data_IF_141305465844
#
_entry.id   IF_141305465844
#
_cell.length_a   1.000
_cell.length_b   1.000
_cell.length_c   1.000
_cell.angle_alpha   90.00
_cell.angle_beta   90.00
_cell.angle_gamma   90.00
#
_symmetry.space_group_name_H-M   'P 1'
#
loop_
_entity.id
_entity.type
_entity.pdbx_description
1 polymer ?
#
# COMPACT_ATOMS: atom_id res chain seq x y z
N UNK A 1 0.32 -23.36 -2.16
CA UNK A 1 -0.04 -22.93 -1.15
C UNK A 1 -1.00 -22.22 -1.30
N UNK A 2 -1.81 -22.94 -0.46
CA UNK A 2 -3.50 -21.70 -0.55
C UNK A 2 -3.13 -20.31 0.27
N UNK A 3 -3.37 -19.74 -0.33
CA UNK A 3 -3.22 -17.98 -0.40
C UNK A 3 -4.30 -17.66 1.02
N UNK A 4 -3.87 -17.52 2.35
CA UNK A 4 -4.77 -16.95 3.11
C UNK A 4 -5.51 -15.99 2.59
N UNK A 5 -7.07 -15.93 2.55
CA UNK A 5 -7.76 -14.60 1.87
C UNK A 5 -7.47 -13.56 2.83
N UNK A 6 -7.47 -12.71 2.44
CA UNK A 6 -7.46 -11.27 3.03
C UNK A 6 -8.75 -11.65 4.57
N UNK A 7 -8.31 -11.16 5.88
CA UNK A 7 -9.53 -11.56 6.63
C UNK A 7 -10.29 -10.39 6.39
N UNK A 8 -10.32 -9.51 6.20
CA UNK A 8 -11.24 -8.44 5.83
C UNK A 8 -11.89 -8.49 3.80
N UNK A 9 -12.63 -7.32 3.89
CA UNK A 9 -12.74 -6.93 2.12
C UNK A 9 -11.44 -6.16 2.07
N UNK A 10 -10.54 -6.20 1.04
CA UNK A 10 -9.76 -5.80 0.87
C UNK A 10 -9.61 -4.37 -0.50
N UNK A 11 -9.73 -3.03 -0.08
CA UNK A 11 -10.11 -2.63 -0.78
C UNK A 11 -8.77 -1.62 -1.75
N UNK A 12 -8.56 -1.67 -3.06
CA UNK A 12 -8.00 -0.39 -3.38
C UNK A 12 -7.70 0.57 -2.89
N UNK A 13 -6.10 0.74 -2.07
CA UNK A 13 -5.50 1.33 -1.40
C UNK A 13 -6.45 3.18 -1.23
N UNK A 14 -6.23 3.56 -2.68
CA UNK A 14 -6.86 4.80 -3.09
C UNK A 14 -7.90 5.25 -2.07
N UNK A 15 -9.00 4.12 -2.31
CA UNK A 15 -10.36 4.08 -1.55
C UNK A 15 -10.59 3.94 -0.04
N UNK A 16 -9.57 3.11 0.33
CA UNK A 16 -8.71 2.73 2.12
C UNK A 16 -8.06 4.07 2.40
N UNK A 17 -7.57 4.63 1.98
CA UNK A 17 -7.23 5.98 2.57
C UNK A 17 -7.62 7.30 2.57
N UNK A 18 -9.17 7.00 1.86
CA UNK A 18 -10.29 8.68 2.06
C UNK A 18 -11.08 7.93 2.89
N UNK A 19 -11.46 6.22 3.91
CA UNK A 19 -12.56 6.52 4.18
C UNK A 19 -12.20 7.29 5.43
N UNK A 20 -13.01 6.84 6.97
CA UNK A 20 -12.88 7.46 7.75
C UNK A 20 -11.91 6.95 8.72
N UNK A 21 -11.52 7.62 9.20
CA UNK A 21 -10.18 6.85 10.14
C UNK A 21 -10.79 6.38 11.77
N UNK A 22 -10.62 5.08 11.07
CA UNK A 22 -11.47 4.27 13.24
C UNK A 22 -10.64 4.81 14.21
N UNK A 23 -11.26 5.71 14.74
CA UNK A 23 -10.68 6.60 16.27
C UNK A 23 -8.96 5.78 16.30
N UNK A 24 -8.35 7.08 15.43
CA UNK A 24 -7.08 7.49 15.44
C UNK A 24 -5.43 6.27 14.75
N UNK A 25 -6.31 5.79 13.85
CA UNK A 25 -5.08 5.40 13.30
C UNK A 25 -4.32 6.40 12.14
N UNK A 26 -4.84 7.05 12.07
CA UNK A 26 -4.38 7.77 10.84
C UNK A 26 -3.97 7.39 9.73
N UNK A 27 -4.63 6.52 8.85
CA UNK A 27 -4.19 5.91 7.75
C UNK A 27 -3.05 6.28 6.49
N UNK A 28 -2.78 7.18 6.69
CA UNK A 28 -2.23 8.33 6.18
C UNK A 28 -0.62 7.86 6.74
N UNK A 29 -1.05 8.04 7.93
CA UNK A 29 0.01 7.92 8.49
C UNK A 29 1.48 6.29 8.33
N UNK A 30 0.55 5.41 7.96
CA UNK A 30 0.86 4.01 7.68
C UNK A 30 1.23 4.66 6.21
N UNK A 31 1.45 5.09 5.64
CA UNK A 31 1.62 5.52 4.04
C UNK A 31 3.09 4.87 3.93
N UNK A 32 3.90 5.89 4.82
CA UNK A 32 5.50 5.62 4.65
C UNK A 32 5.94 4.67 4.67
N UNK A 33 5.42 3.44 5.64
CA UNK A 33 6.03 2.13 5.93
C UNK A 33 5.86 1.24 4.93
N UNK A 34 4.69 1.24 4.20
CA UNK A 34 3.80 1.04 3.01
C UNK A 34 4.99 1.44 1.79
N UNK A 35 4.95 2.62 1.07
CA UNK A 35 5.87 3.23 0.08
C UNK A 35 7.15 2.58 0.42
N UNK A 36 7.95 2.27 1.80
CA UNK A 36 9.04 1.94 1.58
C UNK A 36 9.24 0.37 1.26
N UNK A 37 8.19 -0.62 2.15
CA UNK A 37 7.55 -1.63 1.49
C UNK A 37 8.27 -2.05 -0.27
N UNK A 38 6.96 -1.38 -0.59
CA UNK A 38 6.59 -1.37 -2.04
C UNK A 38 8.15 -1.49 -2.88
N UNK A 39 8.79 0.10 -2.38
CA UNK A 39 9.93 0.40 -3.22
C UNK A 39 10.93 -1.08 -3.21
N UNK A 40 11.43 -1.58 -1.69
CA UNK A 40 11.92 -2.69 -2.24
C UNK A 40 12.05 -4.36 -2.45
N UNK A 41 10.37 -4.18 -2.59
CA UNK A 41 9.47 -5.57 -3.23
C UNK A 41 10.00 -5.48 -4.57
N UNK A 42 9.23 -4.19 -5.31
CA UNK A 42 9.74 -4.05 -6.63
C UNK A 42 11.04 -3.57 -6.54
N UNK A 43 12.26 -3.39 -6.22
CA UNK A 43 13.47 -3.22 -6.50
C UNK A 43 14.13 -4.86 -6.74
N UNK A 44 13.63 -5.71 -5.61
CA UNK A 44 14.49 -7.08 -5.62
C UNK A 44 13.73 -7.51 -6.84
N UNK A 45 12.12 -7.24 -7.45
CA UNK A 45 12.17 -8.07 -8.63
C UNK A 45 12.47 -7.54 -10.19
N UNK A 46 13.37 -6.37 -9.60
CA UNK A 46 13.40 -6.00 -10.79
C UNK A 46 12.72 -4.59 -11.63
N UNK A 47 11.16 -4.39 -10.79
CA UNK A 47 10.62 -2.96 -11.62
C UNK A 47 11.32 -1.83 -10.96
N UNK A 48 12.23 -1.35 -11.66
CA UNK A 48 12.85 -0.16 -11.33
C UNK A 48 11.82 1.19 -11.38
N UNK A 49 11.25 0.55 -13.29
CA UNK A 49 10.39 2.08 -13.07
C UNK A 49 9.00 2.35 -12.39
N UNK A 50 8.53 1.41 -11.44
CA UNK A 50 7.63 1.70 -10.48
C UNK A 50 8.63 2.30 -9.45
N UNK A 51 9.48 2.17 -8.86
CA UNK A 51 10.39 2.68 -7.44
C UNK A 51 10.39 4.21 -8.08
N UNK A 52 11.09 4.13 -9.54
CA UNK A 52 11.19 5.52 -9.81
C UNK A 52 10.15 6.79 -10.07
N UNK A 53 8.45 5.92 -10.64
CA UNK A 53 7.52 6.62 -10.41
C UNK A 53 6.83 7.41 -8.86
N UNK A 54 7.25 6.02 -8.07
CA UNK A 54 6.88 6.25 -6.67
C UNK A 54 7.17 7.33 -5.39
N UNK A 55 9.07 7.18 -6.68
CA UNK A 55 9.87 7.82 -5.77
C UNK A 55 9.63 9.90 -6.32
N UNK A 56 8.96 9.81 -7.44
CA UNK A 56 9.10 11.26 -8.11
C UNK A 56 7.72 11.65 -7.18
N UNK A 57 6.86 11.09 -6.95
CA UNK A 57 5.21 10.79 -6.32
C UNK A 57 5.94 11.34 -4.86
N UNK A 58 6.73 10.84 -4.04
CA UNK A 58 7.25 10.97 -2.70
C UNK A 58 8.00 12.53 -2.42
N UNK A 59 8.75 12.63 -3.19
CA UNK A 59 10.04 13.83 -3.33
C UNK A 59 8.88 15.14 -3.87
N UNK A 60 7.49 14.69 -4.27
CA UNK A 60 6.60 16.31 -4.97
C UNK A 60 6.29 17.30 -3.32
N UNK A 61 7.11 18.34 -3.57
CA UNK A 61 6.50 19.77 -2.71
C UNK A 61 4.93 19.47 -1.90
N UNK A 62 4.35 18.87 -2.14
CA UNK A 62 2.93 18.04 -1.97
C UNK A 62 2.93 16.93 -1.83
N UNK A 63 3.12 15.98 -0.74
CA UNK A 63 2.87 14.65 -1.31
C UNK A 63 1.24 14.61 -0.74
N UNK A 64 0.50 14.17 -1.78
CA UNK A 64 -0.56 13.53 -1.67
C UNK A 64 -1.44 12.10 -1.29
N UNK A 65 -1.42 11.70 -0.03
CA UNK A 65 -1.41 10.10 -0.06
C UNK A 65 -2.48 9.77 -0.84
N UNK A 66 -3.22 10.45 -1.22
CA UNK A 66 -4.27 9.90 -2.50
C UNK A 66 -3.62 9.83 -3.77
N UNK A 67 -2.46 10.28 -4.43
CA UNK A 67 -1.92 10.04 -5.56
C UNK A 67 -0.82 8.81 -5.44
N UNK A 68 -0.17 8.98 -4.07
CA UNK A 68 0.68 7.52 -3.72
C UNK A 68 -0.65 6.44 -3.73
N UNK A 69 -1.50 5.98 -3.29
CA UNK A 69 -2.34 5.42 -3.01
C UNK A 69 -2.59 5.07 -4.22
N UNK A 70 -3.20 5.60 -5.27
CA UNK A 70 -3.57 5.30 -6.60
C UNK A 70 -2.18 4.71 -7.41
N UNK A 71 -1.19 5.22 -7.43
CA UNK A 71 0.25 4.54 -7.97
C UNK A 71 0.21 3.28 -7.32
N UNK A 72 -0.04 2.75 -5.71
CA UNK A 72 0.03 1.28 -5.65
C UNK A 72 -0.91 0.52 -6.26
N UNK A 73 -2.30 0.77 -6.42
CA UNK A 73 -3.21 0.58 -6.76
C UNK A 73 -2.94 0.12 -8.73
N UNK A 74 -2.33 1.13 -9.39
CA UNK A 74 -1.88 0.99 -10.41
C UNK A 74 -0.97 -0.16 -10.49
N UNK A 75 0.28 0.17 -9.84
CA UNK A 75 1.09 -1.18 -10.24
C UNK A 75 0.64 -2.58 -9.69
N UNK A 76 -0.43 -2.63 -8.96
CA UNK A 76 -0.95 -4.08 -9.04
C UNK A 76 -1.08 -4.57 -10.17
N UNK A 77 -2.14 -3.49 -10.87
CA UNK A 77 -2.57 -3.85 -12.11
C UNK A 77 -2.11 -4.06 -13.36
N UNK A 78 -0.35 -3.88 -13.20
CA UNK A 78 0.68 -3.60 -14.26
C UNK A 78 1.72 -4.83 -14.22
N UNK A 79 1.77 -5.20 -12.87
CA UNK A 79 2.94 -6.40 -12.39
C UNK A 79 2.14 -7.67 -13.04
N UNK A 80 3.28 -8.59 -12.41
CA UNK A 80 3.00 -10.25 -12.96
C UNK A 80 1.71 -10.60 -11.47
N UNK A 81 1.14 -11.84 -11.89
CA UNK A 81 0.23 -12.44 -10.86
C UNK A 81 1.03 -12.51 -9.60
N UNK A 82 2.28 -13.29 -9.37
CA UNK A 82 2.73 -13.72 -8.94
C UNK A 82 3.01 -12.39 -7.40
N UNK A 83 3.65 -11.65 -8.06
CA UNK A 83 4.15 -10.14 -7.37
C UNK A 83 2.94 -9.28 -6.86
N UNK A 84 1.72 -9.36 -7.59
CA UNK A 84 0.27 -8.61 -7.71
C UNK A 84 -0.10 -9.11 -6.53
N UNK A 85 -0.55 -10.57 -5.55
CA UNK A 85 -0.55 -11.33 -4.78
C UNK A 85 0.03 -10.96 -3.51
N UNK A 86 1.74 -10.81 -3.57
CA UNK A 86 2.15 -10.50 -2.72
C UNK A 86 2.05 -8.90 -2.11
N UNK A 87 1.22 -7.86 -3.08
CA UNK A 87 1.29 -6.81 -2.65
C UNK A 87 0.08 -6.79 -2.13
N UNK A 88 -0.99 -7.69 -2.41
CA UNK A 88 -2.36 -7.41 -1.97
C UNK A 88 -1.85 -8.30 -0.75
N UNK A 89 -1.60 -8.93 -0.29
CA UNK A 89 -1.02 -9.67 0.87
C UNK A 89 -0.72 -8.68 1.93
N UNK A 90 0.60 -7.73 1.30
CA UNK A 90 0.83 -6.93 2.50
C UNK A 90 -0.44 -5.84 2.26
N UNK A 91 -1.12 -5.11 1.50
CA UNK A 91 -1.89 -3.99 1.88
C UNK A 91 -3.47 -4.52 2.51
N UNK A 92 -3.37 -6.11 2.28
CA UNK A 92 -4.06 -6.83 3.47
C UNK A 92 -3.95 -6.45 4.85
N UNK A 93 -2.63 -6.28 5.38
CA UNK A 93 -1.88 -6.35 6.37
C UNK A 93 -2.13 -5.40 6.97
N UNK A 94 -1.96 -4.20 5.80
CA UNK A 94 -1.91 -2.47 6.57
C UNK A 94 -3.75 -2.48 6.62
N UNK A 95 -4.46 -2.83 6.34
CA UNK A 95 -5.81 -2.33 6.23
C UNK A 95 -6.73 -3.00 7.15
N UNK A 96 -5.81 -4.33 7.69
CA UNK A 96 -6.30 -5.17 8.71
C UNK A 96 -5.76 -4.71 10.18
N UNK A 97 -4.64 -4.02 10.13
CA UNK A 97 -4.13 -3.50 11.60
C UNK A 97 -5.24 -2.51 11.88
N UNK A 98 -4.89 -2.77 13.86
CA UNK A 98 -5.94 -2.52 14.48
C UNK A 98 -5.35 -1.84 15.46
N UNK A 99 -4.74 -0.38 15.90
CA UNK A 99 -3.77 -0.23 17.05
C UNK A 99 -4.30 -0.69 18.49
N UNK A 100 -3.36 -1.51 19.28
CA UNK A 100 -3.88 -2.50 20.59
C UNK A 100 -4.42 -1.07 21.91
N UNK A 101 -5.56 -1.10 21.64
CA UNK A 101 -5.98 -0.12 22.94
C UNK A 101 -5.07 -0.56 24.53
N UNK A 102 -4.47 0.68 24.23
CA UNK A 102 -4.00 0.80 25.14
C UNK A 102 -4.54 1.36 26.62
N UNK A 103 -5.31 0.54 27.64
CA UNK A 103 -6.17 0.17 28.54
C UNK A 103 -5.01 0.29 29.53
#
# INVERSE_FOLDING_TARGET
MAGEKCPIDLKPMATWVQEPDPKGICRECLLAPVLQWYREELNEKGHTEFVNELDKIAHAAEVLPLQLCQEFDKIKSEVEESLRERLEEFDCTVQAYKPDDDS
#
